data_IF_272364535482
#
_entry.id   IF_272364535482
#
_cell.length_a   1.000
_cell.length_b   1.000
_cell.length_c   1.000
_cell.angle_alpha   90.00
_cell.angle_beta   90.00
_cell.angle_gamma   90.00
#
_symmetry.space_group_name_H-M   'P 1'
#
loop_
_entity.id
_entity.type
_entity.pdbx_description
1 polymer ?
#
# COMPACT_ATOMS: atom_id res chain seq x y z
N UNK A 1 -20.72 -40.72 -3.12
CA UNK A 1 -19.74 -41.00 -4.49
C UNK A 1 -19.58 -40.62 -5.27
N UNK A 2 -18.77 -39.42 -5.46
CA UNK A 2 -19.23 -37.82 -6.20
C UNK A 2 -17.55 -37.58 -6.84
N UNK A 3 -16.62 -38.12 -6.20
CA UNK A 3 -15.21 -37.46 -6.08
C UNK A 3 -14.41 -38.18 -6.53
N UNK A 4 -14.69 -39.52 -7.20
CA UNK A 4 -13.75 -40.34 -8.04
C UNK A 4 -13.21 -40.06 -9.58
N UNK A 5 -14.68 -39.83 -9.71
CA UNK A 5 -15.12 -39.86 -11.82
C UNK A 5 -14.22 -38.61 -12.08
N UNK A 6 -13.85 -37.38 -11.32
CA UNK A 6 -13.38 -36.14 -12.00
C UNK A 6 -12.26 -36.39 -12.24
N UNK A 7 -11.18 -37.48 -11.52
CA UNK A 7 -9.43 -37.40 -11.69
C UNK A 7 -9.53 -38.39 -12.65
N UNK A 8 -10.27 -39.35 -13.23
CA UNK A 8 -9.84 -39.97 -14.14
C UNK A 8 -10.52 -38.94 -15.76
N UNK A 9 -11.21 -38.21 -15.66
CA UNK A 9 -11.28 -37.32 -16.78
C UNK A 9 -10.17 -36.22 -17.26
N UNK A 10 -9.38 -35.66 -16.12
CA UNK A 10 -8.11 -34.90 -15.83
C UNK A 10 -7.00 -35.78 -16.68
N UNK A 11 -6.47 -37.10 -16.39
CA UNK A 11 -5.83 -37.75 -16.93
C UNK A 11 -5.81 -38.68 -18.28
N UNK A 12 -7.01 -38.00 -19.33
CA UNK A 12 -7.03 -38.52 -20.25
C UNK A 12 -6.68 -37.15 -21.40
N UNK A 13 -6.31 -36.31 -21.30
CA UNK A 13 -6.34 -34.67 -22.32
C UNK A 13 -4.57 -34.80 -22.08
N UNK A 14 -3.79 -35.19 -21.40
CA UNK A 14 -2.30 -34.89 -21.65
C UNK A 14 -1.99 -35.72 -22.90
N UNK A 15 -2.02 -36.82 -22.93
CA UNK A 15 -1.83 -37.84 -23.78
C UNK A 15 -1.93 -37.07 -25.11
N UNK A 16 -1.42 -36.10 -26.20
CA UNK A 16 -1.95 -35.78 -27.20
C UNK A 16 -1.00 -34.47 -28.55
N UNK A 17 -0.12 -34.06 -27.98
CA UNK A 17 0.72 -33.84 -28.49
C UNK A 17 2.20 -33.92 -28.51
N UNK A 18 2.44 -34.80 -29.30
CA UNK A 18 4.23 -34.97 -30.07
C UNK A 18 3.99 -36.40 -30.89
N UNK A 19 3.84 -36.52 -32.44
CA UNK A 19 3.96 -37.67 -33.25
C UNK A 19 3.16 -37.31 -34.79
N UNK A 20 4.28 -36.57 -35.63
CA UNK A 20 3.80 -36.36 -36.75
C UNK A 20 5.58 -36.93 -37.55
N UNK A 21 5.28 -38.26 -37.80
CA UNK A 21 6.35 -38.46 -38.74
C UNK A 21 5.68 -39.06 -40.16
N UNK A 22 6.60 -38.82 -41.43
CA UNK A 22 6.44 -39.45 -42.68
C UNK A 22 5.57 -39.97 -42.80
N UNK A 23 4.80 -39.97 -43.97
CA UNK A 23 4.45 -40.60 -45.51
C UNK A 23 3.09 -40.76 -46.02
N UNK A 24 2.99 -40.94 -47.14
CA UNK A 24 2.64 -41.36 -48.23
C UNK A 24 0.77 -41.19 -48.43
N UNK A 25 0.46 -41.08 -49.80
CA UNK A 25 -0.50 -40.73 -50.23
C UNK A 25 -1.74 -41.05 -50.54
N UNK A 26 -2.73 -40.87 -51.33
CA UNK A 26 -4.53 -41.20 -51.03
C UNK A 26 -5.23 -40.17 -52.14
N UNK A 27 -4.98 -40.21 -52.96
CA UNK A 27 -6.16 -40.06 -54.17
C UNK A 27 -7.02 -38.87 -54.58
N UNK A 28 -7.13 -37.46 -55.10
CA UNK A 28 -8.16 -37.70 -55.98
C UNK A 28 -9.41 -36.94 -55.53
N UNK A 29 -10.38 -36.12 -55.42
CA UNK A 29 -10.63 -35.20 -57.07
C UNK A 29 -11.37 -33.78 -57.02
N UNK A 30 -10.63 -33.38 -58.19
CA UNK A 30 -11.14 -32.04 -58.09
C UNK A 30 -11.54 -30.68 -57.36
N UNK A 31 -12.14 -29.54 -57.90
CA UNK A 31 -11.26 -29.11 -58.86
C UNK A 31 -11.45 -27.32 -59.18
N UNK A 32 -11.20 -26.16 -59.29
CA UNK A 32 -11.31 -24.59 -59.08
C UNK A 32 -10.61 -23.91 -58.42
N UNK A 33 -9.82 -23.22 -59.39
CA UNK A 33 -9.24 -22.86 -60.04
C UNK A 33 -8.95 -21.29 -60.60
N UNK A 34 -7.19 -21.19 -60.73
CA UNK A 34 -6.72 -20.57 -60.86
C UNK A 34 -5.23 -20.30 -61.60
N UNK A 35 -5.19 -19.26 -62.56
CA UNK A 35 -3.74 -19.83 -63.57
C UNK A 35 -2.52 -19.71 -63.20
N UNK A 36 -1.78 -20.68 -63.29
CA UNK A 36 0.11 -20.59 -63.97
C UNK A 36 0.68 -19.18 -63.69
N UNK A 37 1.86 -19.57 -63.80
CA UNK A 37 3.34 -18.63 -63.57
C UNK A 37 4.81 -19.11 -63.01
N UNK A 38 5.07 -19.87 -64.16
CA UNK A 38 6.43 -20.37 -64.02
C UNK A 38 7.03 -20.92 -62.92
N UNK A 39 7.34 -22.96 -63.58
CA UNK A 39 8.55 -23.42 -63.53
C UNK A 39 10.14 -23.16 -62.42
N UNK A 40 10.36 -24.02 -61.96
CA UNK A 40 12.06 -24.07 -61.58
C UNK A 40 12.90 -25.23 -62.15
N UNK A 41 14.23 -24.65 -62.21
CA UNK A 41 15.10 -25.10 -62.31
C UNK A 41 16.48 -23.64 -62.06
N UNK A 42 17.56 -24.03 -61.87
CA UNK A 42 18.52 -25.14 -61.31
C UNK A 42 19.66 -24.51 -60.01
N UNK A 43 20.17 -26.22 -59.65
CA UNK A 43 21.52 -25.65 -59.21
C UNK A 43 21.12 -26.17 -57.82
N UNK A 44 21.31 -26.57 -57.19
CA UNK A 44 21.52 -26.76 -55.53
C UNK A 44 23.16 -26.76 -54.67
N UNK A 45 23.26 -26.60 -53.24
CA UNK A 45 24.86 -26.91 -52.65
C UNK A 45 24.26 -26.73 -51.34
N UNK A 46 25.48 -27.24 -50.86
CA UNK A 46 25.66 -27.89 -49.08
C UNK A 46 24.95 -26.93 -48.04
N UNK A 47 24.08 -28.08 -47.36
CA UNK A 47 23.28 -27.56 -46.40
C UNK A 47 24.36 -27.98 -45.07
N UNK A 48 25.52 -27.57 -44.54
CA UNK A 48 26.24 -27.61 -43.86
C UNK A 48 25.00 -27.08 -42.33
N UNK A 49 25.25 -28.17 -41.47
CA UNK A 49 24.62 -27.79 -40.05
C UNK A 49 25.43 -26.58 -39.55
N UNK A 50 24.37 -25.70 -39.48
CA UNK A 50 24.56 -23.89 -39.00
C UNK A 50 24.27 -24.02 -37.62
N UNK A 51 25.24 -23.95 -36.49
CA UNK A 51 25.14 -23.82 -34.96
C UNK A 51 24.61 -22.34 -34.61
N UNK A 52 23.06 -22.41 -35.54
CA UNK A 52 22.81 -20.60 -35.44
C UNK A 52 22.63 -20.59 -34.15
N UNK A 53 23.13 -19.08 -33.73
CA UNK A 53 22.56 -18.20 -32.21
C UNK A 53 21.02 -18.65 -31.48
N UNK A 54 20.31 -17.91 -32.69
CA UNK A 54 18.76 -17.88 -32.87
C UNK A 54 18.07 -19.31 -32.08
N UNK A 55 19.21 -19.98 -32.24
CA UNK A 55 18.10 -21.29 -32.16
C UNK A 55 18.43 -21.73 -30.75
N UNK A 56 19.79 -21.40 -30.17
CA UNK A 56 20.03 -21.84 -28.85
C UNK A 56 19.69 -20.34 -27.98
N UNK A 57 19.19 -19.45 -28.37
CA UNK A 57 18.33 -18.55 -27.57
C UNK A 57 17.11 -18.73 -27.67
N UNK A 58 16.12 -19.43 -28.29
CA UNK A 58 14.75 -19.44 -28.35
C UNK A 58 14.66 -20.95 -27.68
N UNK A 59 15.84 -22.18 -27.76
CA UNK A 59 15.73 -23.36 -26.62
C UNK A 59 16.12 -22.44 -25.45
N UNK A 60 16.59 -21.65 -24.80
CA UNK A 60 16.64 -20.71 -23.43
C UNK A 60 15.41 -20.24 -23.10
N UNK A 61 15.17 -19.56 -24.29
CA UNK A 61 13.81 -18.81 -23.52
C UNK A 61 12.34 -20.14 -23.39
N UNK A 62 12.88 -21.40 -23.78
CA UNK A 62 11.27 -22.38 -23.92
C UNK A 62 11.75 -22.94 -22.52
N UNK A 63 13.20 -23.55 -22.03
CA UNK A 63 13.56 -23.83 -21.05
C UNK A 63 13.41 -23.08 -19.71
N UNK A 64 13.14 -21.83 -20.11
CA UNK A 64 13.35 -20.47 -19.10
C UNK A 64 11.58 -20.86 -18.68
N UNK A 65 10.65 -20.83 -19.65
CA UNK A 65 9.00 -20.80 -19.60
C UNK A 65 8.78 -22.08 -18.97
N UNK A 66 9.72 -23.50 -18.99
CA UNK A 66 9.44 -24.25 -18.35
C UNK A 66 9.70 -24.30 -17.17
N UNK A 67 11.05 -23.67 -16.80
CA UNK A 67 11.21 -23.57 -15.13
C UNK A 67 10.15 -22.26 -13.88
N UNK A 68 9.93 -21.69 -15.42
CA UNK A 68 8.81 -21.08 -14.62
C UNK A 68 7.44 -20.99 -14.64
N UNK A 69 6.49 -22.30 -15.04
CA UNK A 69 5.69 -23.18 -14.79
C UNK A 69 5.81 -23.87 -13.64
N UNK A 70 7.20 -25.26 -13.74
CA UNK A 70 7.19 -25.42 -12.74
C UNK A 70 7.63 -24.62 -11.24
N UNK A 71 8.13 -23.57 -11.01
CA UNK A 71 8.05 -22.68 -10.42
C UNK A 71 6.68 -22.23 -9.46
N UNK A 72 5.89 -22.14 -10.24
CA UNK A 72 4.43 -21.07 -10.35
C UNK A 72 3.45 -22.80 -9.59
N UNK A 73 3.67 -24.47 -9.88
CA UNK A 73 3.38 -25.00 -9.58
C UNK A 73 3.43 -25.86 -7.84
N UNK A 74 4.96 -25.00 -7.87
CA UNK A 74 5.49 -25.36 -6.53
C UNK A 74 5.59 -24.52 -5.30
N UNK A 75 4.89 -23.10 -6.20
CA UNK A 75 4.46 -22.38 -4.98
C UNK A 75 3.10 -22.44 -4.97
N UNK A 76 2.76 -23.06 -5.67
CA UNK A 76 0.83 -22.64 -5.24
C UNK A 76 0.58 -24.01 -4.29
N UNK A 77 1.37 -25.59 -4.43
CA UNK A 77 1.53 -26.45 -3.16
C UNK A 77 1.45 -25.57 -1.82
N UNK A 78 2.80 -25.32 -2.23
CA UNK A 78 3.39 -24.62 -0.77
C UNK A 78 2.52 -23.40 -0.26
N UNK A 79 1.61 -22.37 -0.90
CA UNK A 79 1.20 -21.76 -0.10
C UNK A 79 0.28 -22.05 -0.02
N UNK A 80 -0.45 -23.13 -0.37
CA UNK A 80 -1.59 -24.71 0.18
C UNK A 80 -1.59 -24.96 1.35
N UNK A 81 -0.14 -25.24 1.33
CA UNK A 81 0.49 -25.93 2.73
C UNK A 81 0.68 -25.08 3.85
N UNK A 82 0.96 -23.69 3.75
CA UNK A 82 0.59 -23.00 4.65
C UNK A 82 -0.64 -21.97 5.15
N UNK A 83 -1.53 -22.26 4.29
CA UNK A 83 -2.74 -21.51 4.70
C UNK A 83 -3.64 -23.42 5.49
N UNK A 84 -3.18 -24.25 5.39
CA UNK A 84 -3.72 -25.05 5.97
C UNK A 84 -3.06 -25.60 7.32
N UNK A 85 -1.83 -25.24 7.47
CA UNK A 85 -1.04 -24.92 8.55
C UNK A 85 -1.42 -24.01 9.52
N UNK A 86 -1.61 -22.97 9.19
CA UNK A 86 -2.41 -21.50 10.05
C UNK A 86 -2.34 -21.64 11.25
N UNK A 87 -2.38 -21.83 12.61
CA UNK A 87 -3.24 -21.79 13.77
C UNK A 87 -3.84 -20.59 14.12
N UNK A 88 -4.69 -20.22 14.72
CA UNK A 88 -4.69 -18.59 14.97
C UNK A 88 -4.19 -18.00 15.37
N UNK A 89 -3.61 -17.29 15.83
CA UNK A 89 -2.62 -16.34 16.47
C UNK A 89 -3.49 -15.42 17.34
N UNK A 90 -4.71 -15.46 18.29
CA UNK A 90 -5.38 -14.83 18.47
C UNK A 90 -5.12 -15.54 20.12
N UNK A 91 -5.41 -17.09 20.34
CA UNK A 91 -4.73 -18.26 21.72
C UNK A 91 -3.67 -17.64 22.22
N UNK A 92 -2.75 -17.52 21.50
CA UNK A 92 -1.28 -17.06 22.22
C UNK A 92 -1.06 -15.88 22.44
N UNK A 93 -1.50 -14.67 22.49
CA UNK A 93 -1.65 -13.22 22.49
C UNK A 93 -2.33 -13.44 23.64
N UNK A 94 -3.50 -13.78 23.96
CA UNK A 94 -4.49 -14.15 25.39
C UNK A 94 -3.90 -14.58 26.23
N UNK A 95 -2.74 -15.71 26.14
CA UNK A 95 -2.11 -16.18 26.72
C UNK A 95 -0.78 -15.54 27.78
N UNK A 96 -0.31 -14.69 26.27
CA UNK A 96 0.51 -13.75 26.57
C UNK A 96 0.00 -12.62 27.19
N UNK A 97 -0.96 -12.09 27.25
CA UNK A 97 -1.59 -10.92 28.33
C UNK A 97 -2.13 -11.46 29.55
N UNK A 98 -2.27 -12.71 29.79
CA UNK A 98 -2.56 -13.50 31.22
C UNK A 98 -1.68 -12.97 31.79
N UNK A 99 -0.36 -13.40 31.28
CA UNK A 99 0.74 -13.77 32.40
C UNK A 99 1.42 -12.79 32.56
N UNK A 100 0.98 -11.54 31.98
CA UNK A 100 1.69 -10.16 32.45
C UNK A 100 0.72 -9.12 33.61
N UNK A 101 -0.44 -9.99 33.91
CA UNK A 101 -1.34 -9.57 35.21
C UNK A 101 -1.08 -10.13 36.45
N UNK A 102 -0.48 -11.09 36.43
CA UNK A 102 -0.08 -11.50 38.04
C UNK A 102 1.28 -11.34 38.45
N UNK A 103 2.27 -10.41 37.79
CA UNK A 103 3.52 -10.33 38.32
C UNK A 103 3.56 -8.87 38.65
N UNK A 104 2.59 -8.10 38.96
CA UNK A 104 2.69 -6.18 39.54
C UNK A 104 1.64 -6.69 40.30
N UNK A 105 0.62 -7.21 41.13
CA UNK A 105 0.15 -7.23 41.85
C UNK A 105 0.37 -7.33 43.13
N UNK A 106 1.98 -7.78 43.74
CA UNK A 106 2.27 -8.22 44.92
C UNK A 106 3.46 -7.05 45.58
N UNK A 107 3.72 -6.11 45.42
CA UNK A 107 4.04 -4.76 46.18
C UNK A 107 3.52 -3.48 46.52
N UNK A 108 3.03 -3.06 46.98
CA UNK A 108 2.45 -2.16 47.99
C UNK A 108 1.65 -1.83 48.96
N UNK A 109 1.03 -3.04 49.93
CA UNK A 109 0.38 -2.96 50.89
C UNK A 109 0.49 -3.96 51.92
N UNK A 110 1.35 -3.74 52.83
CA UNK A 110 1.32 -4.20 54.55
C UNK A 110 2.80 -3.75 55.17
N UNK A 111 3.06 -2.88 55.88
CA UNK A 111 3.80 -2.95 56.79
C UNK A 111 3.51 -1.71 58.01
N UNK A 112 1.94 -1.95 58.57
CA UNK A 112 1.53 -0.51 59.80
C UNK A 112 1.27 -1.37 60.78
N UNK A 113 1.29 -2.65 61.69
CA UNK A 113 0.59 -2.66 62.97
C UNK A 113 1.75 -3.53 63.44
N UNK A 114 1.97 -3.08 64.75
CA UNK A 114 1.49 -3.72 65.91
C UNK A 114 2.52 -5.10 66.24
N UNK A 115 3.72 -5.04 66.85
CA UNK A 115 3.77 -6.28 68.23
C UNK A 115 4.34 -5.65 69.33
N UNK A 116 3.92 -5.83 69.89
CA UNK A 116 4.03 -5.24 71.58
C UNK A 116 4.30 -6.33 72.79
N UNK A 117 5.69 -6.77 73.46
CA UNK A 117 5.58 -7.26 74.87
C UNK A 117 5.21 -8.71 74.66
N UNK A 118 5.80 -9.54 75.48
CA UNK A 118 6.93 -9.46 76.43
C UNK A 118 8.10 -10.71 76.89
N UNK A 119 8.98 -10.54 77.71
CA UNK A 119 9.97 -11.17 78.36
C UNK A 119 10.78 -12.25 77.58
N UNK A 120 11.74 -12.46 77.86
CA UNK A 120 12.45 -11.92 79.15
C UNK A 120 14.40 -12.30 78.96
N UNK A 121 14.76 -12.28 79.85
CA UNK A 121 16.61 -12.77 79.77
C UNK A 121 17.37 -13.12 79.57
N UNK A 122 18.92 -12.51 79.29
CA UNK A 122 20.21 -12.05 80.50
C UNK A 122 21.08 -11.74 79.72
N UNK A 123 21.56 -10.74 80.75
CA UNK A 123 23.38 -10.69 80.56
C UNK A 123 23.99 -10.17 79.54
N UNK A 124 25.02 -9.60 78.94
CA UNK A 124 25.38 -8.33 80.25
C UNK A 124 26.94 -7.97 80.19
N UNK A 125 27.00 -6.39 80.43
CA UNK A 125 28.63 -5.83 80.37
C UNK A 125 29.60 -5.74 78.57
N UNK A 126 29.79 -4.40 78.63
CA UNK A 126 30.77 -3.27 79.24
C UNK A 126 30.80 -2.37 78.57
N UNK A 127 30.99 -0.68 78.76
CA UNK A 127 31.84 -0.16 78.53
C UNK A 127 32.69 0.21 77.42
N UNK A 128 33.55 1.59 77.33
CA UNK A 128 33.45 2.78 77.46
C UNK A 128 33.51 3.60 76.39
N UNK A 129 33.79 5.09 76.50
CA UNK A 129 34.72 5.89 76.16
C UNK A 129 35.57 6.40 74.87
N UNK A 130 36.00 7.20 74.08
CA UNK A 130 35.74 8.33 73.92
C UNK A 130 35.17 9.29 72.54
N UNK A 131 35.77 10.07 71.77
CA UNK A 131 36.41 11.43 72.13
C UNK A 131 35.74 12.48 71.22
N UNK A 132 36.26 13.78 71.39
CA UNK A 132 35.10 15.05 70.82
C UNK A 132 35.46 15.55 69.95
N UNK A 133 34.70 16.65 69.57
CA UNK A 133 34.85 18.41 68.68
C UNK A 133 35.83 17.93 67.58
N UNK A 134 35.04 18.69 66.24
CA UNK A 134 35.68 19.72 65.52
C UNK A 134 34.35 19.93 64.97
N UNK A 135 34.59 21.79 64.71
CA UNK A 135 33.47 22.78 64.61
C UNK A 135 32.64 23.11 63.32
N UNK A 136 32.05 23.58 63.12
CA UNK A 136 30.91 24.63 62.37
C UNK A 136 31.42 25.29 61.27
N UNK A 137 31.15 24.37 60.10
CA UNK A 137 31.11 25.03 59.12
C UNK A 137 29.82 24.34 57.97
N UNK A 138 28.60 24.11 58.31
CA UNK A 138 27.27 23.70 57.82
C UNK A 138 26.17 24.25 58.21
N UNK A 139 25.81 25.28 58.12
CA UNK A 139 24.34 26.31 58.46
C UNK A 139 23.99 26.66 57.13
N UNK A 140 22.86 25.71 56.81
CA UNK A 140 21.47 26.38 56.13
C UNK A 140 21.85 26.56 55.01
N UNK A 141 22.32 26.05 53.59
CA UNK A 141 21.27 26.38 52.13
C UNK A 141 20.33 25.24 51.52
N UNK A 142 19.03 25.03 52.85
CA UNK A 142 18.01 24.54 52.44
C UNK A 142 17.59 25.38 50.96
N UNK A 143 16.88 24.11 50.34
CA UNK A 143 15.82 25.15 48.98
C UNK A 143 15.13 25.82 49.83
N UNK A 144 14.82 26.82 49.50
CA UNK A 144 13.46 27.89 50.24
C UNK A 144 12.62 26.88 49.38
N UNK A 145 11.20 26.67 50.85
CA UNK A 145 9.65 25.74 49.95
C UNK A 145 9.52 26.67 48.55
N UNK A 146 9.23 25.98 47.33
CA UNK A 146 9.03 26.58 45.97
C UNK A 146 7.22 27.84 46.86
N UNK A 147 6.95 28.39 46.00
CA UNK A 147 6.12 29.47 46.43
C UNK A 147 4.92 28.30 46.32
N UNK A 148 3.83 28.25 47.09
CA UNK A 148 2.81 27.20 47.18
C UNK A 148 1.57 27.81 45.99
N UNK A 149 2.16 29.04 45.35
CA UNK A 149 0.92 29.55 44.28
C UNK A 149 2.20 28.71 42.71
N UNK A 150 3.26 28.24 43.06
CA UNK A 150 3.78 28.10 42.07
C UNK A 150 3.74 26.45 41.83
N UNK A 151 3.66 25.57 42.64
CA UNK A 151 3.52 24.23 43.31
C UNK A 151 1.86 24.07 42.92
N UNK A 152 0.75 24.92 42.95
CA UNK A 152 -0.10 24.50 42.95
C UNK A 152 -0.32 25.31 40.64
N UNK A 153 0.10 25.93 40.65
CA UNK A 153 0.29 26.13 38.88
C UNK A 153 1.18 24.64 38.52
N UNK A 154 2.04 24.61 38.95
CA UNK A 154 2.71 23.02 38.20
C UNK A 154 1.94 22.10 38.38
N UNK A 155 1.07 21.97 39.84
CA UNK A 155 0.05 20.59 39.21
C UNK A 155 -0.90 20.79 38.45
N UNK A 156 -1.53 21.99 38.03
CA UNK A 156 -2.44 22.26 37.24
C UNK A 156 -1.97 21.52 35.66
N UNK A 157 -0.74 22.90 35.34
CA UNK A 157 -0.28 22.34 34.30
C UNK A 157 0.19 20.59 33.88
N UNK A 158 0.59 20.00 34.87
CA UNK A 158 1.04 18.43 35.42
C UNK A 158 -0.70 17.62 34.83
N UNK A 159 -1.82 17.82 35.31
CA UNK A 159 -2.99 17.87 35.10
C UNK A 159 -3.61 18.14 33.85
N UNK A 160 -3.50 19.27 33.57
CA UNK A 160 -3.70 19.54 31.64
C UNK A 160 -3.01 18.79 31.04
N UNK A 161 -1.94 18.04 31.27
CA UNK A 161 -1.11 17.66 30.30
C UNK A 161 -1.63 16.17 30.62
N UNK A 162 -1.97 16.00 31.60
CA UNK A 162 -2.18 14.25 31.46
C UNK A 162 -3.78 14.11 31.06
N UNK A 163 -4.77 15.21 31.39
CA UNK A 163 -6.41 15.13 30.74
C UNK A 163 -5.98 15.23 28.82
N UNK A 164 -4.92 16.07 28.94
CA UNK A 164 -4.70 15.83 26.76
C UNK A 164 -4.10 14.44 26.39
N UNK A 165 -2.81 14.19 27.17
CA UNK A 165 -2.44 12.38 27.35
C UNK A 165 -4.07 11.61 26.84
N UNK A 166 -4.81 11.78 27.98
CA UNK A 166 -5.86 10.69 28.00
C UNK A 166 -6.99 11.12 26.87
N UNK A 167 -7.27 12.56 26.66
CA UNK A 167 -8.41 12.60 25.32
C UNK A 167 -7.11 12.51 24.29
N UNK A 168 -6.69 12.44 23.94
CA UNK A 168 -5.57 11.88 23.05
C UNK A 168 -5.10 10.43 22.75
N UNK A 169 -5.65 9.80 23.92
CA UNK A 169 -6.02 8.10 24.03
C UNK A 169 -7.17 7.59 23.38
N UNK A 170 -8.07 8.66 24.01
CA UNK A 170 -9.68 7.95 23.65
C UNK A 170 -9.70 8.57 22.54
N UNK A 171 -9.48 9.52 22.11
CA UNK A 171 -9.73 9.90 20.30
C UNK A 171 -8.94 8.37 19.60
N UNK A 172 -7.96 8.32 20.24
CA UNK A 172 -7.06 7.27 19.23
C UNK A 172 -7.63 5.83 19.38
N UNK A 173 -8.35 5.22 20.47
CA UNK A 173 -9.65 4.62 20.64
C UNK A 173 -10.60 4.36 19.62
N UNK A 174 -11.15 5.69 19.41
CA UNK A 174 -12.60 5.53 18.82
C UNK A 174 -12.55 5.52 17.71
N UNK A 175 -10.95 5.98 17.46
CA UNK A 175 -10.78 6.06 15.75
C UNK A 175 -10.22 4.72 15.26
N UNK A 176 -9.53 3.73 15.92
CA UNK A 176 -9.20 2.61 16.06
C UNK A 176 -10.40 1.98 15.65
N UNK A 177 -11.34 1.81 16.41
CA UNK A 177 -12.50 1.36 16.13
C UNK A 177 -13.74 1.38 15.34
N UNK A 178 -13.74 2.84 14.90
CA UNK A 178 -14.40 3.45 13.54
C UNK A 178 -13.43 2.57 12.12
N UNK A 179 -12.36 2.26 12.64
CA UNK A 179 -11.38 2.10 11.65
C UNK A 179 -11.53 0.19 11.43
N UNK A 180 -11.29 -0.22 12.42
CA UNK A 180 -12.49 -1.60 12.37
C UNK A 180 -13.70 -2.08 11.96
N UNK A 181 -14.42 -1.37 12.24
CA UNK A 181 -16.18 -1.21 11.55
C UNK A 181 -16.21 -1.12 9.91
N UNK A 182 -15.23 -0.22 9.79
CA UNK A 182 -14.93 0.38 8.54
C UNK A 182 -14.14 -0.57 7.68
N UNK A 183 -13.02 -1.54 8.30
CA UNK A 183 -12.40 -2.67 7.67
C UNK A 183 -13.53 -4.09 6.99
N UNK A 184 -14.34 -4.27 8.47
CA UNK A 184 -15.36 -5.81 8.93
C UNK A 184 -16.30 -5.47 7.58
N UNK A 185 -16.84 -4.28 6.93
CA UNK A 185 -17.68 -3.57 6.00
C UNK A 185 -17.06 -3.83 4.43
N UNK A 186 -15.70 -3.70 4.25
CA UNK A 186 -15.48 -3.48 3.32
C UNK A 186 -15.22 -4.83 2.38
N UNK A 187 -14.91 -5.02 1.29
CA UNK A 187 -14.72 -6.21 0.66
C UNK A 187 -13.72 -6.47 0.60
N UNK A 188 -13.25 -7.85 0.96
CA UNK A 188 -11.88 -8.38 1.34
C UNK A 188 -10.97 -8.56 0.50
N UNK A 189 -9.12 -8.11 0.54
CA UNK A 189 -8.56 -8.72 -0.69
C UNK A 189 -8.94 -9.77 -1.45
N UNK A 190 -9.24 -10.58 -1.05
CA UNK A 190 -9.66 -11.84 -2.14
C UNK A 190 -10.95 -11.68 -2.92
N UNK A 191 -11.73 -11.09 -2.43
CA UNK A 191 -13.09 -10.83 -2.95
C UNK A 191 -12.68 -9.71 -4.16
N UNK A 192 -12.06 -8.50 -3.86
CA UNK A 192 -11.63 -7.76 -4.58
C UNK A 192 -10.69 -8.65 -5.76
N UNK A 193 -9.58 -8.63 -5.68
CA UNK A 193 -8.72 -9.67 -6.06
C UNK A 193 -9.67 -10.31 -7.34
N UNK A 194 -10.63 -11.00 -6.82
CA UNK A 194 -11.57 -12.18 -7.84
C UNK A 194 -12.14 -11.54 -8.45
N UNK A 195 -12.75 -9.97 -8.11
CA UNK A 195 -13.76 -9.62 -9.21
C UNK A 195 -12.92 -8.85 -10.56
N UNK A 196 -11.98 -9.07 -10.31
CA UNK A 196 -10.53 -9.02 -11.46
C UNK A 196 -11.16 -9.62 -12.68
N UNK A 197 -10.36 -9.34 -13.84
CA UNK A 197 -10.40 -9.54 -15.34
C UNK A 197 -9.17 -10.24 -15.59
N UNK A 198 -9.37 -11.12 -15.93
CA UNK A 198 -7.48 -12.13 -16.73
C UNK A 198 -6.98 -10.93 -16.83
N UNK A 199 -6.72 -10.03 -18.00
CA UNK A 199 -6.02 -8.58 -17.85
C UNK A 199 -5.36 -8.00 -16.72
N UNK A 200 -6.18 -7.66 -15.89
CA UNK A 200 -6.14 -6.92 -14.64
C UNK A 200 -5.57 -7.83 -13.92
N UNK A 201 -5.77 -9.18 -13.14
CA UNK A 201 -5.45 -10.03 -12.33
C UNK A 201 -3.69 -10.12 -12.90
N UNK A 202 -3.52 -10.37 -14.70
CA UNK A 202 -2.17 -10.33 -14.57
C UNK A 202 -1.19 -8.91 -14.79
N UNK A 203 -2.11 -8.34 -14.61
CA UNK A 203 -1.02 -6.97 -14.60
C UNK A 203 -0.65 -6.14 -13.10
N UNK A 204 -1.62 -6.99 -12.70
CA UNK A 204 -1.18 -6.77 -11.00
C UNK A 204 0.03 -7.95 -10.64
N UNK A 205 0.06 -9.16 -10.92
CA UNK A 205 1.02 -9.90 -11.09
C UNK A 205 2.05 -10.02 -11.81
N UNK A 206 2.22 -9.24 -12.39
CA UNK A 206 3.63 -8.94 -13.18
C UNK A 206 4.27 -7.89 -12.20
N UNK A 207 3.42 -6.65 -11.82
CA UNK A 207 4.21 -5.91 -10.73
C UNK A 207 4.21 -6.34 -9.89
N UNK A 208 3.92 -7.02 -9.64
CA UNK A 208 4.33 -8.24 -7.53
C UNK A 208 5.26 -8.62 -7.55
N UNK A 209 5.33 -9.28 -8.66
CA UNK A 209 6.42 -10.23 -8.66
C UNK A 209 7.76 -9.50 -9.08
N UNK A 210 8.29 -8.24 -9.67
CA UNK A 210 9.26 -7.32 -9.97
C UNK A 210 9.16 -6.59 -8.72
N UNK A 211 7.93 -5.85 -7.75
CA UNK A 211 8.07 -4.91 -6.41
C UNK A 211 8.53 -6.00 -5.08
N UNK A 212 8.30 -7.05 -5.14
CA UNK A 212 8.56 -7.89 -4.00
C UNK A 212 10.18 -7.85 -4.15
N UNK A 213 11.38 -8.18 -4.75
CA UNK A 213 12.53 -8.41 -5.13
C UNK A 213 13.01 -7.16 -5.07
N UNK A 214 12.41 -6.07 -5.73
CA UNK A 214 12.78 -4.71 -5.27
C UNK A 214 13.10 -4.31 -4.22
N UNK A 215 11.53 -4.16 -3.81
CA UNK A 215 11.81 -3.88 -1.90
C UNK A 215 12.41 -4.53 -1.09
N UNK A 216 12.72 -5.99 -1.45
CA UNK A 216 13.85 -6.75 -0.47
C UNK A 216 15.17 -5.68 -0.17
N UNK A 217 15.57 -5.23 -1.66
CA UNK A 217 16.56 -4.81 -2.24
C UNK A 217 16.75 -3.60 -1.60
N UNK A 218 15.80 -2.53 -1.33
CA UNK A 218 15.54 -1.13 -0.94
C UNK A 218 15.41 -0.83 0.23
N UNK A 219 14.88 -2.02 1.34
CA UNK A 219 15.05 -1.94 2.71
C UNK A 219 16.39 -1.50 3.36
N UNK A 220 17.04 -2.04 3.51
CA UNK A 220 18.20 -1.93 3.76
C UNK A 220 19.33 -0.59 3.74
N UNK A 221 19.16 -0.05 2.46
CA UNK A 221 19.79 0.67 2.09
C UNK A 221 18.59 1.87 2.41
N UNK A 222 17.34 2.11 2.76
CA UNK A 222 16.38 2.75 3.10
C UNK A 222 16.38 3.21 4.92
N UNK A 223 16.79 1.88 5.22
CA UNK A 223 17.15 2.11 6.59
C UNK A 223 18.26 2.86 7.19
N UNK A 224 19.61 2.39 6.17
CA UNK A 224 20.65 3.26 6.37
C UNK A 224 20.34 4.79 6.44
N UNK A 225 19.86 5.25 5.27
CA UNK A 225 19.91 6.71 4.22
C UNK A 225 18.87 7.46 5.56
N UNK A 226 17.62 6.77 5.99
CA UNK A 226 16.79 7.57 6.75
C UNK A 226 17.81 7.46 8.29
N UNK A 227 18.45 6.41 8.62
CA UNK A 227 19.42 6.70 10.43
C UNK A 227 19.92 8.31 9.95
N UNK A 228 21.25 7.78 8.64
CA UNK A 228 22.58 8.46 8.23
C UNK A 228 22.34 9.85 7.93
N UNK A 229 20.58 10.20 6.85
CA UNK A 229 20.76 11.27 6.41
C UNK A 229 19.65 11.95 7.13
N UNK A 230 18.65 11.84 7.73
CA UNK A 230 17.57 11.87 8.11
C UNK A 230 17.56 12.22 10.00
N UNK A 231 18.34 11.51 10.33
CA UNK A 231 18.35 11.61 12.01
C UNK A 231 17.37 10.89 12.72
N UNK A 232 16.63 9.96 11.89
CA UNK A 232 15.71 8.69 12.40
C UNK A 232 15.89 7.42 12.55
N UNK A 233 15.24 7.05 13.18
CA UNK A 233 15.24 5.94 13.69
C UNK A 233 14.63 4.93 12.56
N UNK A 234 15.39 3.64 12.12
CA UNK A 234 14.92 2.89 11.11
C UNK A 234 13.25 2.15 11.40
N UNK A 235 12.49 1.61 12.45
CA UNK A 235 11.39 1.38 13.11
C UNK A 235 10.71 2.19 12.63
N UNK A 236 10.60 3.85 12.17
CA UNK A 236 10.29 4.89 11.40
C UNK A 236 9.51 4.17 10.01
N UNK A 237 10.08 3.82 9.54
CA UNK A 237 9.85 3.04 7.68
C UNK A 237 9.06 2.06 7.83
N UNK A 238 9.34 1.17 9.12
CA UNK A 238 7.89 0.38 8.95
C UNK A 238 6.88 0.88 9.01
N UNK A 239 6.48 1.27 10.14
CA UNK A 239 5.06 2.28 10.29
C UNK A 239 4.41 2.81 9.06
N UNK A 240 5.77 3.87 8.13
CA UNK A 240 5.66 4.45 6.89
C UNK A 240 4.93 3.58 6.23
N UNK A 241 5.69 2.71 5.62
CA UNK A 241 5.50 1.23 4.94
C UNK A 241 3.98 1.08 5.15
N UNK A 242 3.69 0.59 6.39
CA UNK A 242 2.56 -0.13 7.32
C UNK A 242 1.48 1.21 6.48
N UNK A 243 1.14 2.66 7.31
CA UNK A 243 0.52 3.33 6.50
C UNK A 243 0.39 3.68 5.16
N UNK A 244 1.19 3.28 4.40
CA UNK A 244 1.06 3.50 2.75
C UNK A 244 0.37 2.09 2.37
N UNK A 245 0.69 0.72 2.94
CA UNK A 245 -0.12 -0.62 3.05
C UNK A 245 -1.31 -0.34 3.19
N UNK A 246 -1.57 -0.13 4.19
CA UNK A 246 -3.01 0.30 4.37
C UNK A 246 -3.81 1.30 4.45
N UNK A 247 -3.18 2.47 5.09
CA UNK A 247 -4.51 3.77 5.27
C UNK A 247 -4.05 4.63 4.42
N UNK A 248 -3.10 5.30 3.97
CA UNK A 248 -2.94 6.18 3.16
C UNK A 248 -3.33 6.62 1.63
N UNK A 249 -4.49 7.81 1.72
CA UNK A 249 -5.19 7.95 0.83
C UNK A 249 -5.15 7.61 -0.34
N UNK A 250 -5.59 7.23 -1.63
CA UNK A 250 -5.59 7.23 -2.66
C UNK A 250 -6.90 8.42 -3.31
N UNK A 251 -6.46 8.90 -4.20
CA UNK A 251 -7.35 9.97 -4.62
C UNK A 251 -6.85 10.55 -6.10
N UNK A 252 -8.10 10.61 -6.44
CA UNK A 252 -8.50 11.52 -8.18
C UNK A 252 -8.66 13.31 -8.41
N UNK A 253 -7.71 13.84 -8.63
CA UNK A 253 -6.93 15.19 -8.63
C UNK A 253 -8.32 15.50 -10.11
N UNK A 254 -9.65 16.03 -10.19
CA UNK A 254 -10.31 16.54 -11.28
C UNK A 254 -10.81 18.26 -11.11
N UNK A 255 -11.06 18.67 -12.74
CA UNK A 255 -11.39 19.88 -12.53
C UNK A 255 -13.56 19.59 -12.62
N UNK A 256 -13.25 21.13 -12.15
CA UNK A 256 -15.53 21.15 -12.44
C UNK A 256 -15.92 20.62 -13.81
N UNK A 257 -14.93 20.86 -14.62
CA UNK A 257 -15.52 20.33 -16.01
C UNK A 257 -15.68 19.07 -16.05
N UNK A 258 -15.17 18.02 -15.37
CA UNK A 258 -14.84 16.18 -14.97
C UNK A 258 -16.35 16.06 -14.20
N UNK A 259 -16.23 16.68 -13.16
CA UNK A 259 -17.17 16.95 -12.32
C UNK A 259 -18.75 16.43 -12.88
N UNK A 260 -19.09 17.90 -13.71
CA UNK A 260 -20.03 17.70 -14.45
C UNK A 260 -20.13 17.35 -15.73
N UNK A 261 -19.61 15.85 -15.81
CA UNK A 261 -19.40 14.76 -16.45
C UNK A 261 -20.02 13.52 -15.82
N UNK A 262 -19.08 13.57 -14.35
CA UNK A 262 -19.26 11.96 -13.83
C UNK A 262 -21.06 12.52 -13.05
N UNK A 263 -21.40 13.64 -12.72
CA UNK A 263 -22.76 13.45 -12.27
C UNK A 263 -23.82 13.63 -13.55
N UNK A 264 -23.27 12.48 -14.73
CA UNK A 264 -24.15 11.42 -15.59
C UNK A 264 -23.62 10.03 -16.40
N UNK A 265 -22.47 10.23 -15.58
CA UNK A 265 -21.91 8.26 -15.40
C UNK A 265 -22.05 7.81 -14.06
N UNK A 266 -22.21 6.55 -14.49
CA UNK A 266 -21.74 5.75 -12.85
C UNK A 266 -20.07 4.89 -12.65
N UNK A 267 -19.68 5.33 -13.34
CA UNK A 267 -18.02 5.12 -12.80
C UNK A 267 -17.31 6.16 -13.77
N UNK A 268 -16.11 6.14 -12.95
CA UNK A 268 -14.35 7.03 -13.45
C UNK A 268 -14.13 6.36 -14.44
N UNK A 269 -13.63 7.05 -15.20
CA UNK A 269 -13.47 6.49 -17.03
C UNK A 269 -11.99 6.53 -17.17
N UNK A 270 -11.54 5.67 -18.26
CA UNK A 270 -9.73 6.22 -18.92
C UNK A 270 -10.15 7.26 -19.83
N UNK A 271 -8.54 7.38 -20.07
CA UNK A 271 -8.58 8.11 -21.41
C UNK A 271 -9.36 7.40 -22.65
N UNK A 272 -8.63 6.14 -22.79
CA UNK A 272 -9.42 5.23 -24.00
C UNK A 272 -10.98 4.85 -24.32
N UNK A 273 -11.96 5.07 -22.85
CA UNK A 273 -12.99 5.15 -22.70
C UNK A 273 -13.53 6.98 -23.47
N UNK A 274 -12.91 7.91 -22.56
CA UNK A 274 -13.44 9.07 -23.32
C UNK A 274 -12.87 9.75 -23.89
N UNK A 275 -11.87 9.61 -24.67
CA UNK A 275 -10.74 10.40 -25.47
C UNK A 275 -10.03 11.20 -25.09
N UNK A 276 -10.24 11.85 -23.79
CA UNK A 276 -10.17 12.88 -22.66
C UNK A 276 -8.71 12.50 -21.50
N UNK A 277 -7.79 13.21 -21.11
CA UNK A 277 -7.10 13.07 -20.48
C UNK A 277 -6.28 14.68 -19.89
N UNK A 278 -5.55 14.82 -18.64
CA UNK A 278 -4.69 15.96 -18.46
C UNK A 278 -3.59 15.58 -18.45
N UNK A 279 -3.23 14.51 -19.17
CA UNK A 279 -1.99 14.73 -19.88
C UNK A 279 -2.15 14.75 -21.25
N UNK A 280 -1.06 13.51 -21.47
CA UNK A 280 -0.81 12.81 -23.27
C UNK A 280 -2.63 12.30 -23.67
N UNK A 281 -3.05 12.49 -24.53
CA UNK A 281 -3.97 11.56 -25.30
C UNK A 281 -3.94 10.87 -26.38
N UNK A 282 -2.57 10.67 -26.65
CA UNK A 282 -2.45 10.16 -27.68
C UNK A 282 -2.22 8.25 -26.57
N UNK A 283 -3.23 7.28 -27.64
CA UNK A 283 -3.67 5.95 -26.99
C UNK A 283 -2.39 5.14 -27.09
N UNK A 284 -1.40 5.14 -28.21
CA UNK A 284 -0.86 4.51 -28.51
C UNK A 284 0.52 4.70 -28.06
N UNK A 285 0.88 5.43 -27.83
CA UNK A 285 1.86 5.95 -26.80
C UNK A 285 1.41 5.59 -25.43
N UNK A 286 0.38 5.69 -25.02
CA UNK A 286 -0.30 5.29 -23.44
C UNK A 286 -0.47 3.71 -23.23
N UNK A 287 -0.56 2.66 -24.46
CA UNK A 287 -0.64 1.40 -24.67
C UNK A 287 0.78 0.89 -24.87
N UNK A 288 1.62 1.68 -25.45
CA UNK A 288 2.97 1.38 -25.41
C UNK A 288 3.74 1.41 -23.89
N UNK A 289 3.29 2.60 -23.33
CA UNK A 289 3.98 2.63 -21.79
C UNK A 289 3.33 1.98 -20.66
N UNK A 290 1.59 1.12 -20.56
CA UNK A 290 1.44 0.45 -20.19
C UNK A 290 1.71 -0.98 -20.38
N UNK A 291 2.43 -1.70 -21.76
CA UNK A 291 2.65 -2.68 -21.67
C UNK A 291 4.28 -2.94 -20.96
N UNK A 292 4.98 -1.45 -21.06
CA UNK A 292 6.06 -1.90 -20.29
C UNK A 292 5.98 -1.72 -18.86
N UNK A 293 5.25 -1.25 -18.39
CA UNK A 293 4.95 -1.20 -16.91
C UNK A 293 3.93 -2.68 -16.31
N UNK A 294 3.06 -3.54 -17.35
CA UNK A 294 2.24 -4.76 -16.83
C UNK A 294 2.73 -5.98 -17.96
N UNK A 295 3.66 -5.93 -18.31
CA UNK A 295 4.05 -7.01 -19.23
C UNK A 295 2.99 -7.34 -20.28
N UNK A 296 2.50 -6.58 -21.34
CA UNK A 296 1.88 -6.55 -22.16
C UNK A 296 0.14 -7.18 -21.77
N UNK A 297 0.14 -7.31 -20.52
CA UNK A 297 -1.18 -7.78 -20.08
C UNK A 297 -2.61 -6.79 -20.58
N UNK A 298 -2.48 -5.96 -21.11
CA UNK A 298 -3.86 -5.16 -21.81
C UNK A 298 -3.87 -5.37 -23.48
N UNK A 299 -2.72 -5.63 -23.87
CA UNK A 299 -2.79 -5.98 -25.43
C UNK A 299 -4.10 -6.93 -25.49
N UNK A 300 -4.65 -6.04 -26.69
CA UNK A 300 -6.35 -6.72 -27.25
C UNK A 300 -7.02 -6.80 -26.06
N UNK A 301 -7.08 -5.65 -25.23
CA UNK A 301 -8.60 -5.36 -24.15
C UNK A 301 -9.04 -4.06 -24.45
N UNK A 302 -10.79 -4.56 -24.00
CA UNK A 302 -11.38 -3.26 -24.50
C UNK A 302 -10.90 -2.14 -23.52
N UNK A 303 -11.07 -1.11 -23.75
CA UNK A 303 -10.83 0.11 -23.39
C UNK A 303 -11.58 0.66 -21.91
N UNK A 304 -12.35 0.00 -21.40
CA UNK A 304 -12.89 0.03 -20.09
C UNK A 304 -12.39 -1.15 -19.31
N UNK A 305 -11.17 -2.10 -19.47
CA UNK A 305 -10.96 -3.26 -18.75
C UNK A 305 -9.25 -2.61 -18.34
N UNK A 306 -8.70 -1.58 -19.16
CA UNK A 306 -7.16 -0.86 -19.02
C UNK A 306 -7.48 -0.04 -17.72
N UNK A 307 -6.29 0.31 -17.27
CA UNK A 307 -6.01 0.90 -16.11
C UNK A 307 -6.42 2.18 -16.09
N UNK A 308 -7.75 2.59 -14.57
CA UNK A 308 -7.41 4.45 -14.33
C UNK A 308 -6.26 4.43 -13.55
N UNK A 309 -6.65 6.19 -13.65
CA UNK A 309 -4.89 7.14 -13.01
C UNK A 309 -5.34 7.89 -12.03
N UNK A 310 -4.34 7.83 -10.79
CA UNK A 310 -5.11 8.75 -9.93
C UNK A 310 -3.49 9.56 -9.28
N UNK A 311 -3.47 9.35 -8.03
CA UNK A 311 -2.05 9.84 -7.19
C UNK A 311 -2.29 9.37 -5.44
N UNK A 312 -1.39 8.99 -5.02
CA UNK A 312 -1.34 8.53 -3.74
C UNK A 312 -1.30 9.44 -3.18
N UNK A 313 -2.21 10.29 -1.66
CA UNK A 313 -1.76 11.14 -0.72
C UNK A 313 -1.00 11.06 0.45
N UNK A 314 0.31 10.82 0.02
CA UNK A 314 1.19 10.32 0.83
C UNK A 314 1.32 10.94 2.16
N UNK A 315 1.35 12.44 1.92
CA UNK A 315 1.13 13.24 3.43
C UNK A 315 -0.07 13.38 4.07
N UNK A 316 -1.21 12.73 3.32
CA UNK A 316 -3.00 12.83 3.95
C UNK A 316 -3.09 14.43 3.92
N UNK A 317 -2.53 15.17 3.23
CA UNK A 317 -2.80 16.74 3.12
C UNK A 317 -4.43 16.91 2.74
N UNK A 318 -5.56 17.21 3.47
CA UNK A 318 -6.84 17.80 3.13
C UNK A 318 -6.90 18.39 2.40
N UNK A 319 -6.04 19.27 1.43
CA UNK A 319 -6.32 19.72 0.45
C UNK A 319 -5.74 19.41 -0.79
N UNK A 320 -5.10 17.85 -0.71
CA UNK A 320 -4.84 17.18 -2.07
C UNK A 320 -3.42 17.36 -2.31
N UNK A 321 -3.09 16.13 -2.91
CA UNK A 321 -1.09 16.62 -3.40
C UNK A 321 -1.34 18.07 -4.14
N UNK A 322 -0.56 18.33 -3.83
CA UNK A 322 0.31 20.02 -4.71
C UNK A 322 0.34 19.88 -5.97
N UNK A 323 1.06 18.63 -5.98
CA UNK A 323 2.11 18.63 -7.28
C UNK A 323 0.91 17.88 -8.58
N UNK A 324 -0.39 17.10 -7.77
CA UNK A 324 -1.34 17.10 -8.94
C UNK A 324 -2.48 17.93 -8.72
N UNK A 325 -2.58 19.46 -8.60
CA UNK A 325 -3.71 20.53 -8.73
C UNK A 325 -3.42 20.81 -10.16
N UNK A 326 -2.17 20.44 -11.20
CA UNK A 326 -2.73 20.82 -12.47
C UNK A 326 -3.56 20.02 -13.14
N UNK A 327 -3.86 18.48 -12.69
CA UNK A 327 -4.99 18.05 -12.87
C UNK A 327 -6.21 18.68 -12.40
N UNK A 328 -6.21 19.00 -11.07
CA UNK A 328 -7.82 19.76 -10.20
C UNK A 328 -7.76 19.97 -9.11
N UNK A 329 -8.20 21.01 -8.45
CA UNK A 329 -8.29 20.89 -7.10
C UNK A 329 -9.33 21.12 -6.56
N UNK A 330 -10.16 19.91 -6.91
CA UNK A 330 -11.45 19.10 -6.25
C UNK A 330 -10.31 17.63 -6.51
N UNK A 331 -10.41 16.98 -5.42
CA UNK A 331 -10.09 15.42 -5.85
C UNK A 331 -11.29 14.28 -5.03
N UNK A 332 -11.55 12.84 -5.58
CA UNK A 332 -11.95 12.34 -5.04
C UNK A 332 -11.11 11.45 -3.75
N UNK A 333 -11.32 11.08 -3.04
CA UNK A 333 -10.99 9.75 -2.23
C UNK A 333 -11.63 8.73 -2.22
N UNK A 334 -10.75 7.41 -2.71
CA UNK A 334 -11.21 6.37 -3.28
C UNK A 334 -11.20 5.29 -1.40
N UNK A 335 -12.26 4.79 -1.57
CA UNK A 335 -12.26 3.43 -0.27
C UNK A 335 -11.34 2.04 -0.25
N UNK A 336 -10.74 2.22 0.65
CA UNK A 336 -9.37 1.11 1.08
C UNK A 336 -10.01 0.01 0.23
N UNK A 337 -10.77 -0.46 -0.44
CA UNK A 337 -10.84 -1.98 -1.13
C UNK A 337 -10.12 -1.72 -2.12
N UNK A 338 -9.87 -0.62 -2.95
CA UNK A 338 -9.53 -0.34 -4.18
C UNK A 338 -8.19 -0.73 -4.04
N UNK A 339 -7.50 -0.32 -2.55
CA UNK A 339 -5.98 -0.76 -2.48
C UNK A 339 -5.34 -1.91 -3.02
N UNK A 340 -6.01 -3.04 -2.84
CA UNK A 340 -5.56 -3.85 -2.88
C UNK A 340 -5.65 -4.62 -4.69
N UNK A 341 -6.47 -3.56 -5.67
CA UNK A 341 -6.43 -3.79 -7.44
C UNK A 341 -5.65 -2.30 -7.66
N UNK A 342 -4.32 -1.87 -6.93
CA UNK A 342 -4.14 -0.74 -7.24
C UNK A 342 -2.29 -1.01 -7.61
N UNK A 343 -1.47 -0.62 -8.36
CA UNK A 343 0.00 -0.21 -8.55
C UNK A 343 0.42 1.06 -8.52
N UNK A 344 1.57 1.17 -7.96
CA UNK A 344 2.58 2.70 -8.18
C UNK A 344 3.63 2.97 -8.44
N UNK A 345 3.67 4.44 -8.75
CA UNK A 345 4.74 5.03 -9.44
C UNK A 345 5.21 6.21 -8.38
N UNK A 346 6.63 6.07 -8.50
CA UNK A 346 7.21 7.46 -7.97
C UNK A 346 7.04 8.69 -8.57
N UNK A 347 6.63 8.63 -9.68
CA UNK A 347 6.78 10.09 -10.45
C UNK A 347 5.20 10.19 -11.48
N UNK A 348 5.91 10.87 -12.46
CA UNK A 348 4.44 10.58 -13.83
C UNK A 348 5.51 9.66 -15.15
N UNK A 349 4.18 8.38 -14.97
CA UNK A 349 4.73 7.29 -15.58
C UNK A 349 4.82 7.23 -17.21
N UNK A 350 4.73 8.81 -17.54
CA UNK A 350 4.76 8.71 -19.51
C UNK A 350 6.07 9.03 -19.56
N UNK A 351 6.87 9.85 -18.87
CA UNK A 351 8.24 10.19 -18.91
C UNK A 351 9.25 9.35 -18.74
N UNK A 352 8.93 8.45 -17.64
CA UNK A 352 9.76 7.33 -17.27
C UNK A 352 9.93 5.85 -18.16
N UNK A 353 8.37 5.17 -18.55
CA UNK A 353 8.05 4.23 -19.48
C UNK A 353 8.38 4.55 -21.03
N UNK A 354 8.22 6.08 -21.22
CA UNK A 354 8.73 6.39 -22.68
C UNK A 354 9.60 5.58 -23.18
N UNK A 355 10.93 5.32 -22.29
CA UNK A 355 12.11 4.97 -22.57
C UNK A 355 12.30 3.38 -22.77
N UNK A 356 12.36 2.10 -23.32
CA UNK A 356 12.54 1.08 -23.67
C UNK A 356 13.00 0.51 -22.70
N UNK A 357 14.65 0.86 -22.22
CA UNK A 357 15.49 0.13 -21.56
C UNK A 357 15.27 0.74 -20.39
N UNK A 358 14.16 1.49 -19.81
CA UNK A 358 13.78 1.52 -18.13
C UNK A 358 14.35 0.58 -17.20
N UNK A 359 14.81 0.81 -16.14
CA UNK A 359 15.23 -0.03 -15.37
C UNK A 359 14.25 0.30 -13.97
N UNK A 360 13.26 1.25 -14.38
CA UNK A 360 12.20 1.55 -13.60
C UNK A 360 11.00 0.82 -13.50
N UNK A 361 10.40 0.57 -11.80
CA UNK A 361 9.30 -0.28 -11.80
C UNK A 361 8.17 -0.21 -10.66
N UNK A 362 7.37 -0.48 -10.79
CA UNK A 362 5.80 0.08 -10.21
C UNK A 362 5.97 -0.91 -8.78
N UNK A 363 5.30 0.14 -7.68
CA UNK A 363 5.14 -0.96 -6.85
C UNK A 363 3.52 -1.46 -6.75
N UNK A 364 3.32 -2.52 -5.29
CA UNK A 364 2.41 -2.67 -4.88
C UNK A 364 1.99 -1.86 -3.43
N UNK A 365 0.83 -1.94 -2.89
CA UNK A 365 0.29 -1.81 -1.34
C UNK A 365 1.74 -2.10 -0.37
N UNK A 366 2.22 -3.63 -0.90
CA UNK A 366 2.83 -4.45 -0.24
C UNK A 366 4.10 -4.66 0.00
N UNK A 367 4.16 -4.04 -1.64
CA UNK A 367 5.79 -3.70 -1.98
C UNK A 367 6.24 -2.37 -2.78
N UNK A 368 6.51 -1.49 -1.71
CA UNK A 368 6.95 -0.52 -2.11
C UNK A 368 8.05 0.27 -1.64
N UNK A 369 9.11 -0.39 -0.62
CA UNK A 369 10.32 0.55 -0.08
C UNK A 369 11.28 0.77 -1.35
N UNK A 370 11.44 0.19 -2.90
CA UNK A 370 11.82 0.80 -3.75
C UNK A 370 11.45 1.97 -4.31
N UNK A 371 10.32 2.19 -3.75
CA UNK A 371 9.45 3.40 -4.60
C UNK A 371 9.82 4.62 -3.57
N UNK A 372 9.62 4.76 -2.41
CA UNK A 372 10.26 5.10 -1.21
C UNK A 372 11.97 5.77 -1.37
N UNK A 373 12.42 4.94 -1.78
CA UNK A 373 13.85 5.01 -2.01
C UNK A 373 14.66 5.94 -3.36
N UNK A 374 13.08 5.72 -3.86
CA UNK A 374 13.62 6.82 -5.00
C UNK A 374 12.83 8.23 -4.58
N UNK A 375 12.35 8.24 -3.49
CA UNK A 375 12.27 9.87 -2.92
C UNK A 375 13.28 10.88 -2.36
N UNK A 376 13.16 12.10 -2.63
CA UNK A 376 14.14 13.13 -2.08
C UNK A 376 14.18 13.08 -0.36
N UNK A 377 15.49 13.65 -0.09
CA UNK A 377 15.25 13.60 1.61
C UNK A 377 14.55 14.41 2.22
N UNK A 378 14.03 15.18 1.29
CA UNK A 378 12.71 16.32 2.18
C UNK A 378 11.42 15.74 1.96
N UNK A 379 10.77 14.98 0.89
CA UNK A 379 9.82 13.83 0.77
C UNK A 379 9.89 13.06 2.00
N UNK A 380 11.00 12.15 1.60
CA UNK A 380 11.43 11.12 3.07
C UNK A 380 11.02 11.28 4.15
N UNK A 381 11.28 12.69 4.68
CA UNK A 381 11.19 13.41 5.90
C UNK A 381 9.88 14.01 6.28
N UNK A 382 8.90 14.54 5.07
CA UNK A 382 7.59 15.12 5.10
C UNK A 382 6.69 14.08 5.27
N UNK A 383 7.19 12.60 4.71
CA UNK A 383 6.26 11.36 5.08
C UNK A 383 6.77 10.51 6.53
N UNK A 384 7.59 10.43 6.93
CA UNK A 384 7.96 10.10 8.56
C UNK A 384 7.95 10.94 9.25
N UNK A 385 7.13 12.23 9.28
CA UNK A 385 6.82 13.08 10.27
C UNK A 385 5.31 12.78 10.32
N UNK A 386 4.35 11.71 9.92
CA UNK A 386 3.04 11.55 9.74
C UNK A 386 2.91 10.56 11.25
N UNK A 387 3.31 11.53 12.67
CA UNK A 387 3.04 11.19 13.40
C UNK A 387 1.64 11.57 14.19
N UNK A 388 0.71 10.61 13.67
CA UNK A 388 -0.66 11.01 13.59
C UNK A 388 -1.75 11.76 13.09
N UNK A 389 -2.75 11.34 12.49
CA UNK A 389 -4.22 11.96 12.29
C UNK A 389 -4.30 13.11 11.68
N UNK A 390 -3.39 14.14 11.20
CA UNK A 390 -3.48 15.65 11.09
C UNK A 390 -2.51 15.32 9.84
N UNK A 391 -2.80 15.38 8.57
CA UNK A 391 -2.30 14.98 7.70
C UNK A 391 -1.62 16.25 7.11
N UNK A 392 -0.04 15.85 6.75
CA UNK A 392 1.22 16.96 7.14
C UNK A 392 0.92 17.64 5.24
N UNK A 393 1.04 18.91 5.37
CA UNK A 393 1.12 19.36 3.72
C UNK A 393 1.67 19.11 2.84
N UNK A 394 1.43 18.71 1.79
CA UNK A 394 1.96 17.73 0.27
C UNK A 394 3.09 19.07 0.02
N UNK A 395 3.08 20.12 0.25
CA UNK A 395 3.96 20.86 -0.21
C UNK A 395 5.53 21.05 -0.18
N UNK A 396 5.74 19.87 0.68
CA UNK A 396 7.23 19.23 0.39
C UNK A 396 7.08 18.05 -0.70
N UNK A 397 6.68 17.95 -1.23
CA UNK A 397 5.96 16.32 -2.36
C UNK A 397 6.24 17.28 -3.53
N UNK A 398 7.49 17.34 -4.47
CA UNK A 398 7.45 17.73 -5.44
C UNK A 398 7.08 17.25 -6.42
N UNK A 399 7.30 16.26 -6.67
CA UNK A 399 6.51 15.20 -8.11
C UNK A 399 5.50 14.29 -7.23
N UNK A 400 3.92 14.26 -7.69
CA UNK A 400 2.74 13.53 -7.26
C UNK A 400 3.28 12.40 -7.83
N UNK A 401 2.42 11.27 -6.40
CA UNK A 401 2.72 9.74 -6.67
C UNK A 401 1.89 9.42 -7.40
N UNK A 402 2.35 8.95 -8.40
CA UNK A 402 1.22 8.24 -9.62
C UNK A 402 0.40 6.91 -8.77
N UNK A 403 -0.63 6.14 -9.27
CA UNK A 403 -1.46 5.49 -8.60
C UNK A 403 -1.85 4.98 -9.86
N UNK A 404 -1.80 3.46 -10.20
CA UNK A 404 -2.75 2.96 -11.35
C UNK A 404 -3.79 1.83 -10.81
N UNK A 405 -4.98 2.50 -11.20
CA UNK A 405 -5.99 1.67 -10.63
C UNK A 405 -6.52 0.72 -11.43
N UNK A 406 -6.41 -0.75 -10.95
CA UNK A 406 -6.87 -1.90 -12.29
C UNK A 406 -8.55 -2.53 -11.66
N UNK A 407 -9.30 -3.15 -13.01
CA UNK A 407 -10.81 -2.86 -12.78
C UNK A 407 -11.48 -1.48 -12.71
N UNK A 408 -12.54 -1.85 -11.86
CA UNK A 408 -13.40 -0.41 -12.60
C UNK A 408 -13.37 0.47 -11.53
N UNK A 409 -14.12 1.41 -11.31
CA UNK A 409 -14.25 2.46 -10.14
C UNK A 409 -15.32 3.32 -10.25
N UNK A 410 -16.22 2.00 -9.80
CA UNK A 410 -18.24 2.72 -9.63
C UNK A 410 -18.10 3.57 -8.68
N UNK A 411 -19.06 4.90 -9.02
CA UNK A 411 -19.00 6.17 -8.17
C UNK A 411 -20.12 5.80 -7.20
N UNK A 412 -20.77 4.93 -6.74
CA UNK A 412 -21.64 4.81 -5.84
C UNK A 412 -21.14 3.57 -4.65
N UNK A 413 -20.02 3.01 -5.19
CA UNK A 413 -19.29 1.81 -4.41
C UNK A 413 -17.83 1.98 -4.30
N UNK A 414 -17.25 2.85 -4.78
CA UNK A 414 -15.87 2.56 -4.72
C UNK A 414 -15.36 4.48 -4.29
N UNK A 415 -16.32 5.30 -3.94
CA UNK A 415 -15.81 6.49 -3.69
C UNK A 415 -16.37 6.71 -2.20
N UNK A 416 -14.98 7.33 -1.43
CA UNK A 416 -15.55 7.44 0.18
C UNK A 416 -15.83 9.22 0.14
N UNK A 417 -15.25 9.93 -0.83
CA UNK A 417 -15.85 11.06 -0.36
C UNK A 417 -14.91 12.21 -1.44
N UNK A 418 -15.73 13.24 -2.19
CA UNK A 418 -15.38 14.51 -2.79
C UNK A 418 -14.74 15.68 -1.57
N UNK A 419 -13.10 16.30 -1.91
CA UNK A 419 -12.86 16.76 -1.84
C UNK A 419 -13.05 18.43 -2.37
N UNK A 420 -13.66 19.34 -1.94
CA UNK A 420 -13.86 20.31 -2.92
C UNK A 420 -13.13 21.58 -1.83
N UNK A 421 -12.26 22.68 -3.17
CA UNK A 421 -11.93 24.07 -2.48
C UNK A 421 -12.36 24.85 -2.00
N UNK A 422 -12.08 25.83 -0.73
CA UNK A 422 -12.58 27.01 -0.55
C UNK A 422 -13.74 26.43 0.59
N UNK A 423 -14.66 27.59 1.05
CA UNK A 423 -15.48 27.13 1.93
C UNK A 423 -16.33 26.62 1.47
N UNK A 424 -18.04 26.27 1.55
CA UNK A 424 -19.28 26.34 0.64
C UNK A 424 -20.04 27.54 1.05
N UNK A 425 -19.76 28.38 1.66
CA UNK A 425 -20.28 29.82 2.13
C UNK A 425 -20.06 30.46 1.04
N UNK A 426 -19.24 30.11 0.27
CA UNK A 426 -18.16 30.85 -0.56
C UNK A 426 -17.90 30.72 -1.99
N UNK A 427 -18.80 29.23 -2.22
CA UNK A 427 -18.87 28.75 -3.47
C UNK A 427 -20.52 29.29 -4.31
N UNK A 428 -20.47 29.43 -5.53
CA UNK A 428 -21.41 29.89 -6.21
C UNK A 428 -22.21 28.77 -6.39
N UNK A 429 -23.80 29.52 -6.42
CA UNK A 429 -24.90 28.39 -6.07
C UNK A 429 -24.88 27.36 -7.44
N UNK A 430 -24.62 27.75 -8.60
CA UNK A 430 -24.28 26.53 -9.40
C UNK A 430 -23.20 25.47 -8.93
N UNK A 431 -22.35 25.57 -8.73
CA UNK A 431 -20.95 24.71 -7.73
C UNK A 431 -21.46 24.22 -7.09
N UNK A 432 -22.56 24.75 -5.91
CA UNK A 432 -23.20 23.73 -4.59
C UNK A 432 -23.53 22.57 -5.39
N UNK A 433 -24.68 23.57 -6.29
CA UNK A 433 -25.81 22.16 -7.24
C UNK A 433 -25.00 21.60 -7.61
N UNK A 434 -24.07 21.34 -8.51
CA UNK A 434 -22.94 20.45 -8.85
C UNK A 434 -22.52 19.53 -7.88
N UNK A 435 -21.71 20.14 -6.91
CA UNK A 435 -21.45 18.54 -5.58
C UNK A 435 -22.44 18.20 -5.28
N UNK A 436 -23.68 18.88 -4.96
CA UNK A 436 -24.79 17.91 -4.24
C UNK A 436 -25.52 17.36 -4.96
N UNK A 437 -25.65 17.30 -6.82
CA UNK A 437 -25.77 16.51 -7.25
C UNK A 437 -24.74 15.18 -7.89
N UNK A 438 -23.48 15.54 -7.66
CA UNK A 438 -22.58 14.88 -7.46
C UNK A 438 -22.56 13.63 -6.34
N UNK A 439 -22.70 14.41 -5.28
CA UNK A 439 -23.40 13.67 -3.87
C UNK A 439 -24.48 12.37 -4.16
N UNK A 440 -25.59 13.10 -4.73
CA UNK A 440 -26.77 12.15 -4.65
C UNK A 440 -26.39 11.47 -5.71
N UNK A 441 -25.80 11.02 -6.31
CA UNK A 441 -25.34 9.98 -7.55
C UNK A 441 -24.05 8.85 -7.19
N UNK A 442 -23.39 9.80 -5.96
CA UNK A 442 -22.18 8.74 -5.31
C UNK A 442 -22.67 8.18 -4.07
N UNK A 443 -23.26 8.92 -3.39
CA UNK A 443 -23.26 8.43 -1.57
C UNK A 443 -22.27 9.16 -1.46
N UNK A 444 -21.41 9.67 -1.29
CA UNK A 444 -20.24 9.90 -0.85
C UNK A 444 -20.21 11.06 -0.21
N UNK A 445 -19.26 10.98 1.10
CA UNK A 445 -18.66 12.03 1.49
C UNK A 445 -18.18 13.33 1.09
N UNK A 446 -18.98 14.52 1.43
CA UNK A 446 -18.40 16.41 0.84
C UNK A 446 -17.57 17.21 1.47
N UNK A 447 -16.49 17.23 1.40
CA UNK A 447 -15.53 17.78 2.39
C UNK A 447 -15.17 18.93 1.70
N UNK A 448 -15.64 20.07 2.61
CA UNK A 448 -14.99 21.46 1.98
C UNK A 448 -13.98 22.08 2.62
N UNK A 449 -12.93 22.31 1.77
CA UNK A 449 -11.47 21.82 2.15
C UNK A 449 -11.21 22.94 3.62
N UNK A 450 -11.07 24.70 3.42
CA UNK A 450 -11.55 25.66 4.44
C UNK A 450 -12.69 25.46 5.44
N UNK A 451 -13.49 24.58 5.59
CA UNK A 451 -14.39 24.55 6.27
C UNK A 451 -13.80 23.40 7.48
N UNK A 452 -13.03 22.56 6.91
CA UNK A 452 -12.66 21.68 7.65
C UNK A 452 -11.26 21.78 8.86
N UNK A 453 -10.56 23.53 8.33
CA UNK A 453 -9.61 23.98 8.65
C UNK A 453 -9.86 25.28 9.84
N UNK A 454 -10.98 25.56 9.94
CA UNK A 454 -11.23 26.56 11.30
C UNK A 454 -10.95 27.96 10.74
N UNK A 455 -10.23 28.17 9.10
CA UNK A 455 -9.98 28.90 8.03
C UNK A 455 -11.67 30.24 7.76
#
# INVERSE_FOLDING_TARGET
MATRDLVAQLTNSETKVKTIALGSQGETSASLGLPEGLTFEDMGEDVKCGNDAATQDLLQQLMAEEEQEQGINTMITSWSEIQSNATPVDESIKLAMQLHFDDNASSHEECLSKVASPCTLSRGRHRHHEEDELDEEYQASKPKPADHASMELLRRLQLEHADSLLARRLEMEEEATMHSHRRENAPSKCDTIQSLKVCQKKAIQFVQYRAMKLHEQAIQPLRTRIRNNLGREPEELDRCLEYIRDDAPIVIHLKQKTLSKLTKDTHFRSLFETGTSGGTRDTDQRSTWEDRMFGSAYNGCQAQDRCKYGCINVTGDIRGVHAAQRYGKCFLILKSHLRYRTTFFGSDSGQSFARENTKESLATHEFYAHVLQSYTDSELSAVLNLSRLQGASSSGITVYKEVQIHGDVCLSTDIQALSVPGKRIHATPKFIQLVDDFQRISGCNVMWQDDLLGL
#
